data_IF_529513747940
#
_entry.id   IF_529513747940
#
_cell.length_a   1.000
_cell.length_b   1.000
_cell.length_c   1.000
_cell.angle_alpha   90.00
_cell.angle_beta   90.00
_cell.angle_gamma   90.00
#
_symmetry.space_group_name_H-M   'P 1'
#
loop_
_entity.id
_entity.type
_entity.pdbx_description
1 polymer ?
#
# COMPACT_ATOMS: atom_id res chain seq x y z
N UNK A 1 -29.75 -24.43 39.11
CA UNK A 1 -28.98 -23.96 37.75
C UNK A 1 -28.99 -22.91 37.53
N UNK A 2 -27.95 -22.09 37.33
CA UNK A 2 -27.90 -20.74 37.07
C UNK A 2 -27.99 -20.27 35.68
N UNK A 3 -29.42 -19.81 35.54
CA UNK A 3 -29.52 -18.98 33.94
C UNK A 3 -29.33 -18.09 34.00
N UNK A 4 -28.10 -17.51 34.64
CA UNK A 4 -27.62 -16.01 34.46
C UNK A 4 -26.47 -15.94 34.21
N UNK A 5 -25.54 -17.20 34.09
CA UNK A 5 -24.26 -17.56 33.56
C UNK A 5 -24.47 -17.54 32.18
N UNK A 6 -25.48 -17.87 31.09
CA UNK A 6 -25.47 -17.94 29.76
C UNK A 6 -25.10 -16.45 29.18
N UNK A 7 -26.19 -15.52 29.47
CA UNK A 7 -26.01 -14.69 28.95
C UNK A 7 -25.13 -13.21 29.51
N UNK A 8 -24.31 -13.59 29.70
CA UNK A 8 -23.02 -12.96 29.93
C UNK A 8 -21.66 -13.35 29.20
N UNK A 9 -21.66 -14.68 28.82
CA UNK A 9 -20.52 -14.77 27.29
C UNK A 9 -20.73 -14.29 26.14
N UNK A 10 -22.43 -13.98 25.93
CA UNK A 10 -22.64 -13.50 24.56
C UNK A 10 -22.21 -12.04 24.46
N UNK A 11 -22.41 -11.18 25.11
CA UNK A 11 -21.95 -9.63 25.15
C UNK A 11 -20.46 -9.70 24.82
N UNK A 12 -19.77 -10.24 25.28
CA UNK A 12 -18.14 -10.07 25.10
C UNK A 12 -17.39 -10.40 23.79
N UNK A 13 -18.56 -10.75 23.20
CA UNK A 13 -17.43 -11.15 21.51
C UNK A 13 -18.12 -10.01 20.53
N UNK A 14 -18.56 -9.47 21.04
CA UNK A 14 -19.05 -7.75 20.01
C UNK A 14 -18.12 -6.82 19.89
N UNK A 15 -17.16 -7.02 20.61
CA UNK A 15 -16.42 -5.70 21.03
C UNK A 15 -14.80 -5.72 19.96
N UNK A 16 -14.66 -7.19 19.05
CA UNK A 16 -13.56 -7.00 17.98
C UNK A 16 -14.01 -6.95 17.12
N UNK A 17 -13.85 -5.83 16.61
CA UNK A 17 -14.19 -4.73 15.52
C UNK A 17 -12.74 -3.67 15.05
N UNK A 18 -12.38 -4.95 14.84
CA UNK A 18 -10.76 -4.47 13.75
C UNK A 18 -11.22 -3.40 13.19
N UNK A 19 -10.77 -2.68 13.03
CA UNK A 19 -10.99 -1.39 11.67
C UNK A 19 -9.91 -1.65 11.02
N UNK A 20 -10.21 -2.53 10.18
CA UNK A 20 -9.57 -2.49 8.62
C UNK A 20 -10.10 -1.38 7.78
N UNK A 21 -9.06 -0.04 8.23
CA UNK A 21 -9.79 1.05 7.02
C UNK A 21 -8.69 0.62 5.66
N UNK A 22 -9.68 0.41 4.78
CA UNK A 22 -8.93 0.09 3.36
C UNK A 22 -8.60 2.14 3.16
N UNK A 23 -7.61 1.95 2.77
CA UNK A 23 -7.77 3.60 2.19
C UNK A 23 -6.85 3.48 0.61
N UNK A 24 -6.70 4.72 0.04
CA UNK A 24 -6.71 5.09 -1.34
C UNK A 24 -5.86 5.76 -1.45
N UNK A 25 -4.64 5.48 -2.71
CA UNK A 25 -4.24 6.31 -2.97
C UNK A 25 -4.01 6.75 -4.68
N UNK A 26 -3.03 7.68 -5.48
CA UNK A 26 -3.23 7.51 -6.69
C UNK A 26 -1.96 6.63 -6.68
N UNK A 27 -1.97 6.34 -8.34
CA UNK A 27 -0.18 5.94 -9.04
C UNK A 27 0.07 6.72 -9.98
N UNK A 28 1.19 6.24 -9.90
CA UNK A 28 2.08 7.08 -11.04
C UNK A 28 2.92 5.90 -11.26
N UNK A 29 3.12 6.19 -12.78
CA UNK A 29 3.91 5.40 -13.64
C UNK A 29 5.77 5.69 -13.46
N UNK A 30 6.81 5.61 -12.96
CA UNK A 30 8.03 5.71 -12.77
C UNK A 30 9.48 5.02 -12.85
N UNK A 31 10.16 5.27 -13.74
CA UNK A 31 11.23 4.45 -14.05
C UNK A 31 12.19 3.86 -12.86
N UNK A 32 12.39 2.74 -12.88
CA UNK A 32 13.28 2.05 -11.30
C UNK A 32 14.22 3.15 -10.63
N UNK A 33 14.69 4.04 -11.16
CA UNK A 33 15.88 4.90 -10.64
C UNK A 33 14.89 6.66 -10.33
N UNK A 34 13.56 6.55 -10.82
CA UNK A 34 12.82 7.25 -10.49
C UNK A 34 12.88 9.10 -11.56
N UNK A 35 14.27 8.49 -12.03
CA UNK A 35 14.39 9.94 -13.06
C UNK A 35 13.41 10.83 -13.70
N UNK A 36 12.22 9.41 -14.36
CA UNK A 36 11.08 10.38 -15.34
C UNK A 36 9.78 9.52 -14.14
N UNK A 37 8.49 10.16 -14.21
CA UNK A 37 7.15 9.67 -14.37
C UNK A 37 6.29 10.39 -14.56
N UNK A 38 5.29 9.93 -14.16
CA UNK A 38 3.74 10.20 -15.25
C UNK A 38 2.48 9.86 -14.02
N UNK A 39 1.38 10.59 -13.63
CA UNK A 39 0.46 9.86 -13.38
C UNK A 39 0.02 8.72 -13.88
N UNK A 40 -0.79 8.44 -13.63
CA UNK A 40 -1.61 7.08 -14.25
C UNK A 40 -3.08 7.83 -14.72
N UNK A 41 -2.99 6.91 -15.61
CA UNK A 41 -4.50 7.65 -15.97
C UNK A 41 -5.42 6.56 -16.60
N UNK A 42 -6.46 6.75 -16.64
CA UNK A 42 -7.89 6.25 -17.46
C UNK A 42 -8.02 6.29 -18.54
N UNK A 43 -9.03 5.91 -19.26
CA UNK A 43 -9.54 6.08 -20.20
C UNK A 43 -10.21 7.76 -20.54
N UNK A 44 -10.63 7.97 -19.25
CA UNK A 44 -10.93 9.17 -19.42
C UNK A 44 -10.49 10.96 -18.79
N UNK A 45 -8.96 10.48 -19.25
CA UNK A 45 -8.35 11.27 -18.56
C UNK A 45 -8.27 11.66 -16.98
N UNK A 46 -8.54 10.53 -16.15
CA UNK A 46 -8.89 10.50 -14.60
C UNK A 46 -7.60 10.01 -14.12
N UNK A 47 -7.42 10.24 -12.64
CA UNK A 47 -6.13 9.64 -12.57
C UNK A 47 -6.74 8.50 -11.82
N UNK A 48 -6.07 7.17 -11.63
CA UNK A 48 -5.78 5.76 -11.26
C UNK A 48 -5.80 6.10 -9.96
N UNK A 49 -6.30 5.41 -9.40
CA UNK A 49 -6.15 5.16 -7.78
C UNK A 49 -6.27 3.79 -7.23
N UNK A 50 -5.69 3.05 -6.33
CA UNK A 50 -5.03 2.08 -5.64
C UNK A 50 -6.02 1.71 -4.40
N UNK A 51 -6.26 0.58 -3.72
CA UNK A 51 -6.65 0.77 -2.41
C UNK A 51 -6.09 -0.20 -1.59
N UNK A 52 -5.87 0.04 -0.43
CA UNK A 52 -4.48 -0.98 0.77
C UNK A 52 -4.77 0.03 1.90
N UNK A 53 -3.38 -0.32 3.06
CA UNK A 53 -3.08 0.06 3.67
C UNK A 53 -1.95 0.52 3.78
N UNK A 54 -1.70 1.72 4.69
CA UNK A 54 -0.48 2.56 4.51
C UNK A 54 0.20 2.33 6.09
N UNK A 55 1.36 1.76 5.95
CA UNK A 55 2.40 1.54 7.08
C UNK A 55 3.64 2.25 6.53
N UNK A 56 4.12 2.28 8.28
CA UNK A 56 5.33 2.76 8.30
C UNK A 56 6.63 1.53 8.65
N UNK A 57 7.90 1.61 8.27
CA UNK A 57 8.74 0.61 8.63
C UNK A 57 9.73 1.21 9.07
N UNK A 58 10.54 1.15 10.09
CA UNK A 58 11.65 1.87 10.97
C UNK A 58 13.23 1.16 10.55
N UNK A 59 14.04 1.95 10.02
CA UNK A 59 15.27 1.59 8.97
C UNK A 59 16.39 1.51 10.39
N UNK A 60 17.01 2.81 11.02
CA UNK A 60 17.41 2.73 12.28
C UNK A 60 17.02 4.10 12.92
N UNK A 61 17.37 4.50 14.21
CA UNK A 61 17.38 5.62 15.30
C UNK A 61 16.55 6.42 14.35
N UNK A 62 15.03 6.96 14.58
CA UNK A 62 14.18 7.92 14.16
C UNK A 62 13.73 8.02 12.43
N UNK A 63 14.32 7.45 11.68
CA UNK A 63 13.71 7.02 10.16
C UNK A 63 13.16 6.01 10.37
N UNK A 64 12.09 6.33 9.51
CA UNK A 64 11.18 5.84 8.69
C UNK A 64 10.95 5.41 7.46
N UNK A 65 10.33 4.77 6.87
CA UNK A 65 9.55 4.83 5.19
C UNK A 65 8.26 4.31 5.39
N UNK A 66 7.47 4.97 4.57
CA UNK A 66 6.21 4.51 4.14
C UNK A 66 5.83 3.54 3.39
N UNK A 67 5.18 2.88 3.29
CA UNK A 67 4.81 1.74 2.03
C UNK A 67 3.19 1.60 1.92
N UNK A 68 2.61 1.42 0.69
CA UNK A 68 1.39 1.01 0.75
C UNK A 68 1.41 -0.35 0.88
N UNK A 69 0.15 -1.07 1.56
CA UNK A 69 0.14 -3.22 1.02
C UNK A 69 -0.92 -3.09 0.44
N UNK A 70 -1.10 -3.55 -0.80
CA UNK A 70 -2.12 -3.99 -1.82
C UNK A 70 -1.75 -5.40 -2.39
N UNK A 71 -2.84 -5.84 -2.26
CA UNK A 71 -2.79 -7.52 -3.18
C UNK A 71 -2.05 -7.62 -4.77
N UNK A 72 -1.33 -8.67 -4.87
CA UNK A 72 -0.68 -8.92 -6.13
C UNK A 72 -1.65 -8.85 -7.21
N UNK A 73 -2.64 -9.07 -7.09
CA UNK A 73 -3.86 -9.31 -7.89
C UNK A 73 -3.66 -7.18 -8.85
N UNK A 74 -4.83 -6.29 -7.87
CA UNK A 74 -4.76 -5.37 -8.03
C UNK A 74 -3.24 -4.42 -8.39
N UNK A 75 -1.91 -5.10 -7.51
CA UNK A 75 -1.05 -4.47 -8.02
C UNK A 75 -0.42 -4.17 -9.89
N UNK A 76 -0.49 -6.07 -9.46
CA UNK A 76 -0.38 -6.14 -11.27
C UNK A 76 -1.38 -5.45 -12.33
N UNK A 77 -2.59 -5.20 -11.46
CA UNK A 77 -3.73 -4.51 -12.50
C UNK A 77 -3.64 -3.05 -12.90
N UNK A 78 -3.08 -2.50 -11.87
CA UNK A 78 -2.25 -1.07 -11.95
C UNK A 78 -0.56 -0.97 -12.70
N UNK A 79 0.19 -1.67 -12.61
CA UNK A 79 1.54 -2.08 -12.61
C UNK A 79 1.20 -2.30 -14.40
N UNK A 80 0.78 -3.11 -15.01
CA UNK A 80 0.37 -3.43 -16.30
C UNK A 80 -0.55 -2.14 -17.41
N UNK A 81 -0.78 -1.23 -17.20
CA UNK A 81 -0.73 0.07 -17.31
C UNK A 81 0.26 1.31 -17.95
N UNK A 82 1.64 0.61 -17.27
CA UNK A 82 2.89 1.51 -16.89
C UNK A 82 3.30 0.90 -18.25
N UNK A 83 3.48 2.18 -19.17
CA UNK A 83 4.55 1.60 -20.18
C UNK A 83 6.05 0.94 -19.57
N UNK A 84 6.05 0.12 -21.03
CA UNK A 84 7.43 -0.70 -20.49
C UNK A 84 8.53 0.20 -20.12
N UNK A 85 9.40 -0.12 -19.43
CA UNK A 85 10.90 0.65 -18.17
C UNK A 85 9.84 1.17 -17.38
N UNK A 86 8.74 0.97 -17.08
CA UNK A 86 8.13 2.24 -15.90
C UNK A 86 7.43 1.20 -15.00
N UNK A 87 7.58 1.51 -13.95
CA UNK A 87 6.49 0.52 -12.56
C UNK A 87 5.84 1.37 -11.92
N UNK A 88 4.58 0.59 -11.11
CA UNK A 88 3.66 1.62 -10.66
C UNK A 88 3.97 1.79 -8.90
N UNK A 89 4.14 2.57 -8.74
CA UNK A 89 4.48 3.23 -7.49
C UNK A 89 3.04 4.16 -6.96
N UNK A 90 2.68 4.14 -5.23
CA UNK A 90 1.70 5.20 -4.73
C UNK A 90 2.62 6.68 -4.58
N UNK A 91 1.30 7.36 -4.64
CA UNK A 91 1.70 8.81 -4.47
C UNK A 91 0.14 9.40 -3.88
N UNK A 92 0.55 10.65 -3.10
CA UNK A 92 -0.48 10.69 -2.46
C UNK A 92 -0.60 12.12 -3.52
N UNK A 93 0.45 12.61 -4.22
CA UNK A 93 0.49 13.84 -4.73
C UNK A 93 1.63 14.18 -5.54
N UNK A 94 2.19 15.20 -6.53
CA UNK A 94 3.22 15.58 -6.76
C UNK A 94 4.98 15.64 -5.97
N UNK A 95 4.45 16.11 -5.06
CA UNK A 95 5.31 16.32 -3.79
C UNK A 95 5.83 15.54 -3.06
N UNK A 96 5.03 14.02 -2.75
CA UNK A 96 5.17 13.00 -2.24
C UNK A 96 6.50 12.47 -2.30
N UNK A 97 7.03 12.14 -1.15
CA UNK A 97 8.49 11.43 -1.20
C UNK A 97 8.23 9.85 -1.90
N UNK A 98 9.07 9.57 -2.60
CA UNK A 98 9.18 8.01 -3.06
C UNK A 98 9.22 7.07 -2.62
N UNK A 99 7.65 6.86 -2.40
CA UNK A 99 7.10 5.23 -2.00
C UNK A 99 7.00 3.86 -2.95
N UNK A 100 7.09 3.01 -2.20
CA UNK A 100 6.87 1.80 -2.59
C UNK A 100 5.81 0.85 -2.07
N UNK A 101 4.76 -0.05 -3.04
CA UNK A 101 3.85 -0.99 -2.75
C UNK A 101 4.79 -2.06 -1.90
N UNK A 102 4.15 -2.76 -1.02
CA UNK A 102 4.32 -4.04 -0.39
C UNK A 102 2.98 -5.03 -1.15
N UNK A 103 3.52 -5.77 -1.68
CA UNK A 103 2.70 -6.43 -2.18
C UNK A 103 2.58 -7.94 -1.39
N UNK A 104 1.26 -8.15 -1.06
CA UNK A 104 1.07 -9.35 -0.44
C UNK A 104 0.15 -10.27 -1.19
N UNK A 105 0.73 -11.84 -1.14
CA UNK A 105 -0.13 -12.85 -1.83
C UNK A 105 -0.89 -13.31 -1.31
N UNK A 106 -1.70 -14.46 -1.61
CA UNK A 106 -2.80 -15.41 -1.21
C UNK A 106 -1.88 -16.29 -0.58
N UNK A 107 -0.84 -16.66 -1.00
CA UNK A 107 0.06 -17.67 0.21
C UNK A 107 0.42 -17.50 1.22
N UNK A 108 0.39 -15.84 1.31
CA UNK A 108 1.21 -15.19 2.99
C UNK A 108 2.15 -14.81 2.53
N UNK A 109 2.72 -14.66 1.56
CA UNK A 109 4.13 -14.59 1.13
C UNK A 109 3.95 -12.73 0.99
N UNK A 110 5.40 -11.85 1.19
CA UNK A 110 4.87 -11.15 0.42
C UNK A 110 6.22 -10.29 -0.17
N UNK A 111 6.29 -9.44 -0.76
CA UNK A 111 7.83 -8.47 -1.63
C UNK A 111 7.30 -6.78 -1.41
N UNK A 112 8.62 -6.10 -1.61
CA UNK A 112 8.44 -4.57 -2.56
C UNK A 112 8.66 -4.56 -3.55
N UNK A 113 7.57 -4.31 -4.03
CA UNK A 113 7.47 -3.80 -5.39
C UNK A 113 8.83 -3.16 -5.96
N UNK A 114 9.45 -3.36 -7.34
CA UNK A 114 10.30 -2.33 -8.01
C UNK A 114 9.96 -1.01 -8.01
N UNK A 115 10.85 -0.01 -8.06
CA UNK A 115 10.54 1.22 -8.49
C UNK A 115 11.59 2.10 -7.20
N UNK A 116 11.38 3.70 -7.65
CA UNK A 116 12.98 4.47 -6.41
C UNK A 116 11.62 4.47 -4.97
N UNK A 117 12.42 4.21 -4.10
CA UNK A 117 12.34 4.65 -2.44
C UNK A 117 13.16 6.14 -1.94
N UNK A 118 12.27 6.52 -1.23
CA UNK A 118 13.25 7.39 -0.74
C UNK A 118 14.79 7.61 -0.13
N UNK A 119 15.29 9.05 -0.06
CA UNK A 119 16.63 8.63 -0.11
C UNK A 119 17.11 8.46 1.11
N UNK A 120 16.17 8.41 2.23
CA UNK A 120 16.79 8.08 3.25
C UNK A 120 17.19 6.50 3.19
N UNK A 121 16.64 5.77 2.57
CA UNK A 121 17.04 3.93 2.71
C UNK A 121 18.26 4.02 1.70
N UNK A 122 18.34 4.96 0.95
CA UNK A 122 19.98 4.92 -0.22
C UNK A 122 21.29 4.89 0.21
N UNK A 123 21.30 4.96 1.93
CA UNK A 123 22.23 5.16 2.48
C UNK A 123 22.69 4.57 3.54
N UNK A 124 21.61 3.53 3.92
CA UNK A 124 21.86 1.98 5.04
C UNK A 124 22.70 0.75 3.96
#
# INVERSE_FOLDING_TARGET
MNKIRLATTLVLSLLIQTNAHAAWTYVFCATPDGEDWYWLKGNYDNYVTISGQWHESHIVWGKYFKYMSVSEEDYLTVNRQCREGYVAQPADNKLSDWQRFRVYKPNGENYYAPGKYGEIIALG
#
